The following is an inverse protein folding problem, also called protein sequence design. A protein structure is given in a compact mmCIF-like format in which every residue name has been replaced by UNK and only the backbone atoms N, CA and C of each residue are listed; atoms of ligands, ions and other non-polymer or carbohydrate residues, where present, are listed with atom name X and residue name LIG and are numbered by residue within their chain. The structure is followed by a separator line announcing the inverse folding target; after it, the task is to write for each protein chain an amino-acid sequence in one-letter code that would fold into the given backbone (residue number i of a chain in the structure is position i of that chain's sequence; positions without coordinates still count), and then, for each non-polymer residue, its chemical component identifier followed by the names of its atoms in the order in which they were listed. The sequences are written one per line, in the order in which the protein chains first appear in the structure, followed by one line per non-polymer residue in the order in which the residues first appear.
data_IF_302599728787
#
_entry.id   IF_302599728787
#
_cell.length_a   1.000
_cell.length_b   1.000
_cell.length_c   1.000
_cell.angle_alpha   90.00
_cell.angle_beta   90.00
_cell.angle_gamma   90.00
#
_symmetry.space_group_name_H-M   'P 1'
#
loop_
_entity.id
_entity.type
_entity.pdbx_description
1 polymer ?
#
# COMPACT_ATOMS: atom_id res chain seq x y z
N UNK A 1 23.94 -46.68 9.71
CA UNK A 1 23.63 -45.01 10.07
C UNK A 1 22.96 -44.54 10.73
N UNK A 2 22.88 -43.54 11.46
CA UNK A 2 21.37 -42.71 12.44
C UNK A 2 20.99 -41.78 11.41
N UNK A 3 20.00 -42.10 10.40
CA UNK A 3 19.98 -40.85 9.66
C UNK A 3 18.89 -39.90 10.05
N UNK A 4 18.28 -39.65 11.52
CA UNK A 4 18.41 -38.53 12.15
C UNK A 4 19.27 -37.59 12.27
N UNK A 5 20.55 -37.92 12.74
CA UNK A 5 21.87 -37.42 13.07
C UNK A 5 23.16 -37.52 12.13
N UNK A 6 22.25 -37.71 10.56
CA UNK A 6 23.70 -37.95 9.65
C UNK A 6 23.51 -37.22 8.39
N UNK A 7 23.51 -37.04 7.57
CA UNK A 7 23.68 -36.44 6.02
C UNK A 7 24.60 -36.55 5.47
N UNK A 8 24.54 -37.98 4.15
CA UNK A 8 25.69 -37.97 3.56
C UNK A 8 25.76 -37.53 1.99
N UNK A 9 26.14 -36.24 1.65
CA UNK A 9 25.78 -36.12 -0.23
C UNK A 9 27.34 -36.84 -0.57
N UNK A 10 26.96 -37.13 -1.58
CA UNK A 10 28.79 -37.61 -2.22
C UNK A 10 28.14 -36.85 -3.91
N UNK A 11 29.20 -36.26 -4.39
CA UNK A 11 28.81 -35.87 -5.82
C UNK A 11 28.13 -35.24 -6.02
N UNK A 12 27.34 -34.46 -4.98
CA UNK A 12 25.57 -33.33 -5.27
C UNK A 12 24.43 -34.27 -4.79
N UNK A 13 25.01 -35.42 -4.90
CA UNK A 13 23.80 -36.54 -4.56
C UNK A 13 23.76 -37.06 -3.03
N UNK A 14 22.10 -36.78 -2.48
CA UNK A 14 22.25 -37.69 -0.87
C UNK A 14 21.84 -39.26 -1.34
N UNK A 15 23.28 -39.31 -0.55
CA UNK A 15 23.31 -40.99 -0.75
C UNK A 15 23.45 -41.74 1.13
N UNK A 16 22.65 -40.67 1.99
CA UNK A 16 22.90 -41.35 3.01
C UNK A 16 21.94 -42.46 3.73
N UNK A 17 21.19 -43.07 2.81
CA UNK A 17 20.29 -44.14 3.05
C UNK A 17 21.21 -45.28 2.86
N UNK A 18 22.37 -45.49 1.62
CA UNK A 18 22.76 -46.12 1.46
C UNK A 18 24.45 -46.18 2.56
N UNK A 19 24.92 -45.31 2.93
CA UNK A 19 25.51 -45.31 3.84
C UNK A 19 25.58 -46.58 4.86
N UNK A 20 26.86 -47.77 5.06
CA UNK A 20 26.56 -48.03 6.77
C UNK A 20 27.37 -47.21 7.55
N UNK A 21 28.65 -46.59 7.39
CA UNK A 21 29.24 -45.88 8.15
C UNK A 21 30.65 -44.87 7.60
N UNK A 22 31.03 -43.74 7.80
CA UNK A 22 31.88 -42.63 7.34
C UNK A 22 33.09 -42.47 8.34
N UNK A 23 34.30 -42.60 7.79
CA UNK A 23 34.99 -42.26 9.24
C UNK A 23 36.12 -41.49 7.62
N UNK A 24 36.79 -40.82 8.64
CA UNK A 24 37.64 -39.54 8.11
C UNK A 24 39.28 -40.88 8.00
N UNK A 25 39.86 -40.81 6.83
CA UNK A 25 40.94 -41.77 6.78
C UNK A 25 42.04 -40.69 6.13
N UNK A 26 43.00 -39.81 7.06
CA UNK A 26 43.90 -39.20 7.05
C UNK A 26 43.18 -38.05 6.10
N UNK A 27 43.22 -37.66 4.95
CA UNK A 27 42.85 -36.36 3.99
C UNK A 27 42.02 -36.82 3.00
N UNK A 28 41.63 -38.43 3.45
CA UNK A 28 40.18 -38.48 2.68
C UNK A 28 39.03 -39.58 3.60
N UNK A 29 37.79 -39.33 3.17
CA UNK A 29 36.74 -39.76 3.51
C UNK A 29 36.52 -41.50 3.31
N UNK A 30 36.86 -42.35 4.54
CA UNK A 30 36.51 -43.70 3.73
C UNK A 30 34.82 -44.12 4.24
N UNK A 31 33.95 -44.37 2.99
CA UNK A 31 32.55 -44.56 3.11
C UNK A 31 32.81 -46.08 3.11
N UNK A 32 31.32 -46.93 3.62
CA UNK A 32 31.04 -48.33 3.56
C UNK A 32 29.46 -48.35 3.10
N UNK A 33 28.93 -48.69 2.26
CA UNK A 33 27.82 -48.72 1.42
C UNK A 33 27.05 -50.08 2.39
N UNK A 34 25.37 -49.87 2.68
CA UNK A 34 24.71 -51.32 3.56
C UNK A 34 25.02 -52.89 2.51
N UNK A 35 25.04 -52.28 1.21
CA UNK A 35 25.28 -53.71 0.18
C UNK A 35 26.02 -54.26 -0.10
N UNK A 36 27.92 -53.80 0.10
CA UNK A 36 28.74 -53.72 0.23
C UNK A 36 29.65 -54.06 1.17
N UNK A 37 30.83 -55.20 1.38
CA UNK A 37 31.96 -55.06 2.30
C UNK A 37 33.24 -54.05 1.73
N UNK A 38 33.53 -54.18 0.07
CA UNK A 38 34.26 -52.99 -0.03
C UNK A 38 33.66 -51.70 0.76
N UNK A 39 35.46 -50.65 0.99
CA UNK A 39 35.03 -49.64 1.59
C UNK A 39 35.78 -48.80 0.45
N UNK A 40 35.15 -47.80 0.11
CA UNK A 40 35.60 -46.46 -0.76
C UNK A 40 35.82 -45.55 -0.21
N UNK A 41 37.17 -44.93 -1.14
CA UNK A 41 37.40 -43.66 -0.70
C UNK A 41 37.12 -42.67 -1.26
N UNK A 42 36.81 -41.81 -1.00
CA UNK A 42 36.64 -40.21 -1.76
C UNK A 42 37.39 -39.26 -0.86
N UNK A 43 37.55 -38.10 -1.67
CA UNK A 43 38.51 -36.70 -1.34
C UNK A 43 37.14 -36.47 -0.92
N UNK A 44 37.18 -34.90 0.36
CA UNK A 44 36.87 -34.05 0.89
C UNK A 44 36.33 -33.50 0.70
N UNK A 45 36.49 -33.05 -0.91
CA UNK A 45 35.90 -32.11 -2.31
C UNK A 45 34.60 -32.61 -2.79
N UNK A 46 34.51 -34.12 -2.59
CA UNK A 46 33.30 -34.65 -2.99
C UNK A 46 32.39 -34.98 -1.89
N UNK A 47 32.73 -35.50 -0.80
CA UNK A 47 31.50 -35.14 0.33
C UNK A 47 31.02 -34.09 1.00
N UNK A 48 29.77 -33.94 1.06
CA UNK A 48 29.28 -32.53 2.57
C UNK A 48 28.97 -33.71 3.13
N UNK A 49 29.50 -34.13 4.57
CA UNK A 49 28.63 -34.86 6.39
C UNK A 49 28.56 -33.50 6.73
N UNK A 50 27.14 -33.80 6.72
CA UNK A 50 26.82 -32.99 8.03
C UNK A 50 26.41 -34.02 9.07
N UNK A 51 26.83 -33.29 10.19
CA UNK A 51 26.51 -34.42 11.23
C UNK A 51 25.74 -32.83 12.22
N UNK A 52 25.22 -33.25 13.92
CA UNK A 52 24.99 -32.52 14.89
C UNK A 52 23.83 -31.79 14.48
N UNK A 53 22.82 -32.06 14.40
CA UNK A 53 21.55 -31.56 13.89
C UNK A 53 20.95 -30.29 14.95
N UNK A 54 20.62 -29.68 14.39
CA UNK A 54 19.24 -28.66 15.98
C UNK A 54 18.32 -28.98 15.23
N UNK A 55 17.75 -29.52 16.51
CA UNK A 55 16.00 -29.60 16.52
C UNK A 55 15.60 -28.49 17.04
N UNK A 56 14.46 -28.71 15.79
CA UNK A 56 13.36 -27.87 15.42
C UNK A 56 11.67 -27.60 16.33
N UNK A 57 11.42 -26.80 17.38
CA UNK A 57 10.30 -26.89 17.60
C UNK A 57 9.02 -26.22 16.45
N UNK A 58 8.06 -27.90 16.35
CA UNK A 58 7.27 -27.11 14.85
C UNK A 58 6.13 -26.92 15.93
N UNK A 59 5.88 -26.97 17.31
CA UNK A 59 4.57 -26.79 17.71
C UNK A 59 3.80 -25.54 17.00
N UNK A 60 2.75 -25.73 16.72
CA UNK A 60 1.54 -24.98 16.32
C UNK A 60 2.38 -24.39 14.59
N UNK A 61 3.28 -25.06 14.29
CA UNK A 61 3.81 -24.81 12.56
C UNK A 61 2.48 -25.84 11.82
N UNK A 62 2.87 -25.16 10.51
CA UNK A 62 2.72 -25.70 9.21
C UNK A 62 3.92 -26.01 8.80
N UNK A 63 3.98 -27.46 8.19
CA UNK A 63 5.42 -27.94 7.70
C UNK A 63 5.01 -28.57 6.45
N UNK A 64 5.62 -27.45 5.39
CA UNK A 64 5.26 -27.75 3.57
C UNK A 64 7.03 -28.66 3.36
N UNK A 65 6.54 -29.78 2.47
CA UNK A 65 7.80 -30.37 2.09
C UNK A 65 7.53 -30.49 0.18
N UNK A 66 7.97 -29.51 -0.86
CA UNK A 66 8.39 -29.59 -2.15
C UNK A 66 6.27 -28.92 -2.15
N UNK A 67 6.14 -27.89 -1.57
CA UNK A 67 4.80 -27.21 -1.95
C UNK A 67 3.58 -28.09 -1.22
N UNK A 68 3.85 -29.28 -0.36
CA UNK A 68 2.83 -30.00 0.19
C UNK A 68 2.93 -30.11 1.79
N UNK A 69 1.64 -29.78 1.96
CA UNK A 69 1.40 -29.71 3.77
C UNK A 69 1.46 -31.18 4.06
N UNK A 70 2.77 -31.67 4.92
CA UNK A 70 3.07 -32.95 5.43
C UNK A 70 2.42 -32.86 6.74
N UNK A 71 2.30 -34.58 6.87
CA UNK A 71 1.13 -34.72 8.41
C UNK A 71 2.02 -35.89 8.71
N UNK A 72 1.41 -36.08 10.52
CA UNK A 72 2.13 -37.33 11.56
C UNK A 72 3.43 -36.96 11.57
N UNK A 73 4.21 -36.11 11.59
CA UNK A 73 5.60 -35.30 11.65
C UNK A 73 5.83 -35.59 12.99
N UNK A 74 7.01 -36.67 13.63
CA UNK A 74 7.49 -36.69 15.03
C UNK A 74 8.73 -36.10 15.39
N UNK A 75 9.37 -35.45 14.59
CA UNK A 75 10.55 -34.81 14.67
C UNK A 75 11.00 -33.85 13.83
N UNK A 76 11.77 -32.85 13.40
CA UNK A 76 12.42 -31.82 12.71
C UNK A 76 13.91 -31.47 12.73
N UNK A 77 14.66 -32.06 12.39
CA UNK A 77 16.30 -31.96 12.25
C UNK A 77 16.93 -30.97 11.25
N UNK A 78 17.17 -29.88 11.46
CA UNK A 78 17.92 -29.04 10.55
C UNK A 78 19.77 -29.12 11.02
N UNK A 79 19.93 -29.98 9.86
CA UNK A 79 21.66 -29.46 9.53
C UNK A 79 22.23 -28.35 8.80
N UNK A 80 22.68 -27.67 9.17
CA UNK A 80 22.76 -26.03 8.21
C UNK A 80 24.74 -26.43 8.74
N UNK A 81 25.46 -25.81 7.70
CA UNK A 81 26.25 -25.23 7.69
C UNK A 81 26.93 -23.83 6.91
N UNK A 82 27.59 -23.36 6.86
CA UNK A 82 27.81 -21.79 6.64
C UNK A 82 27.48 -21.50 5.06
N UNK A 83 27.37 -22.36 3.87
CA UNK A 83 26.30 -22.58 2.45
C UNK A 83 25.43 -23.33 2.04
N UNK A 84 24.96 -24.09 3.35
CA UNK A 84 23.72 -25.47 2.93
C UNK A 84 23.05 -25.55 4.30
N UNK A 85 21.50 -25.74 3.89
CA UNK A 85 20.65 -26.15 4.49
C UNK A 85 20.12 -27.49 4.32
N UNK A 86 20.05 -28.49 4.98
CA UNK A 86 19.26 -29.58 4.92
C UNK A 86 18.11 -30.16 5.93
N UNK A 87 17.20 -30.66 5.81
CA UNK A 87 15.79 -31.09 6.69
C UNK A 87 16.08 -32.37 6.59
N UNK A 88 15.95 -33.51 7.98
CA UNK A 88 16.12 -34.24 8.24
C UNK A 88 15.05 -34.39 8.97
N UNK A 89 13.31 -35.03 8.09
CA UNK A 89 11.95 -35.18 8.74
C UNK A 89 11.46 -36.71 9.29
N UNK A 90 11.60 -36.28 10.60
CA UNK A 90 11.07 -38.44 11.12
C UNK A 90 10.08 -38.35 11.02
N UNK A 91 8.84 -39.28 10.46
CA UNK A 91 7.44 -39.07 10.77
C UNK A 91 7.00 -40.03 11.86
N UNK A 92 5.58 -40.35 11.76
CA UNK A 92 5.59 -41.46 13.16
C UNK A 92 5.56 -42.49 12.84
N UNK A 93 5.60 -43.20 11.13
CA UNK A 93 6.24 -44.72 11.02
C UNK A 93 7.87 -44.70 11.48
N UNK A 94 8.64 -43.57 12.24
CA UNK A 94 10.04 -44.09 12.02
C UNK A 94 10.49 -43.65 10.78
N UNK A 95 9.99 -43.42 9.95
CA UNK A 95 10.67 -43.56 8.84
C UNK A 95 11.33 -42.16 9.06
N UNK A 96 12.66 -41.63 8.53
CA UNK A 96 13.45 -40.31 8.21
C UNK A 96 13.36 -40.07 7.00
N UNK A 97 12.93 -38.93 6.45
CA UNK A 97 13.34 -38.26 5.10
C UNK A 97 13.99 -37.14 5.18
N UNK A 98 15.28 -37.23 4.03
CA UNK A 98 15.82 -36.00 4.10
C UNK A 98 15.44 -34.75 2.89
N UNK A 99 15.33 -33.65 3.16
CA UNK A 99 15.35 -32.52 2.22
C UNK A 99 16.25 -30.92 2.24
N UNK A 100 16.27 -30.84 0.96
CA UNK A 100 16.98 -29.22 0.49
C UNK A 100 16.59 -28.45 1.47
N UNK A 101 17.06 -27.45 1.85
CA UNK A 101 16.48 -26.03 2.92
C UNK A 101 15.78 -25.69 1.69
N UNK A 102 15.23 -25.61 0.12
CA UNK A 102 14.60 -25.07 -0.34
C UNK A 102 13.69 -25.73 -0.58
N UNK A 103 13.47 -27.35 -0.17
CA UNK A 103 12.00 -27.70 -0.40
C UNK A 103 11.38 -27.93 1.35
N UNK A 104 11.75 -27.23 1.51
CA UNK A 104 11.28 -27.44 3.25
C UNK A 104 10.74 -25.82 3.98
N UNK A 105 9.38 -25.79 3.73
CA UNK A 105 9.06 -24.20 4.17
C UNK A 105 8.32 -24.83 5.42
N UNK A 106 8.59 -23.96 7.01
CA UNK A 106 8.11 -24.07 8.26
C UNK A 106 7.38 -22.68 8.56
N UNK A 107 5.83 -23.29 8.80
CA UNK A 107 4.98 -21.54 8.66
C UNK A 107 4.22 -21.74 10.41
N UNK A 108 5.03 -20.75 10.68
CA UNK A 108 3.83 -20.56 12.15
C UNK A 108 3.05 -19.93 12.45
N UNK A 109 2.07 -20.67 13.09
CA UNK A 109 0.55 -19.81 13.52
C UNK A 109 0.98 -18.57 14.59
N UNK A 110 0.38 -17.54 14.34
CA UNK A 110 0.67 -16.50 15.36
C UNK A 110 -0.31 -16.67 16.28
N UNK A 111 -1.79 -17.66 16.00
CA UNK A 111 -2.57 -18.07 17.12
C UNK A 111 -2.18 -18.65 17.92
N UNK A 112 -1.27 -17.64 19.19
CA UNK A 112 -0.89 -18.23 20.84
C UNK A 112 -0.89 -16.86 20.95
N UNK A 113 -1.31 -16.79 22.38
CA UNK A 113 -0.73 -16.24 23.98
C UNK A 113 -2.19 -14.84 23.27
N UNK A 114 -2.16 -13.62 23.24
CA UNK A 114 -3.06 -12.33 23.29
C UNK A 114 -3.51 -12.79 22.18
N UNK A 115 -2.94 -13.10 20.82
CA UNK A 115 -3.87 -13.23 19.50
C UNK A 115 -5.01 -14.39 19.74
N UNK A 116 -4.72 -15.42 20.22
CA UNK A 116 -6.01 -16.36 20.53
C UNK A 116 -7.25 -15.83 21.21
N UNK A 117 -6.65 -14.41 22.05
CA UNK A 117 -7.72 -13.91 22.67
C UNK A 117 -8.35 -12.86 21.95
N UNK A 118 -7.71 -12.46 20.78
CA UNK A 118 -7.93 -11.53 19.45
C UNK A 118 -9.09 -12.38 18.60
N UNK A 119 -8.82 -13.07 18.35
CA UNK A 119 -9.23 -14.15 17.69
C UNK A 119 -10.72 -14.56 18.22
N UNK A 120 -10.47 -15.29 19.02
CA UNK A 120 -11.75 -15.29 20.05
C UNK A 120 -12.75 -14.51 19.97
N UNK A 121 -12.40 -13.35 20.31
CA UNK A 121 -13.28 -12.16 20.27
C UNK A 121 -13.92 -11.97 18.85
N UNK A 122 -13.27 -11.87 17.65
CA UNK A 122 -13.95 -11.93 16.65
C UNK A 122 -14.68 -13.06 15.81
N UNK A 123 -14.35 -14.32 16.40
CA UNK A 123 -15.38 -15.68 16.56
C UNK A 123 -16.39 -15.47 17.37
N UNK A 124 -16.45 -14.83 18.31
CA UNK A 124 -18.19 -14.47 18.54
C UNK A 124 -18.57 -13.46 18.49
N UNK A 125 -17.82 -12.13 17.66
CA UNK A 125 -18.41 -11.25 16.53
C UNK A 125 -19.05 -11.92 15.64
N UNK A 126 -18.53 -12.82 14.99
CA UNK A 126 -19.05 -13.67 13.64
C UNK A 126 -20.46 -14.37 14.34
N UNK A 127 -20.39 -15.13 15.48
CA UNK A 127 -21.23 -16.13 16.08
C UNK A 127 -22.58 -15.00 16.18
N UNK A 128 -22.51 -13.43 16.70
CA UNK A 128 -23.74 -12.72 16.64
C UNK A 128 -24.12 -12.06 15.06
N UNK A 129 -23.07 -12.67 13.91
CA UNK A 129 -24.39 -12.44 12.98
C UNK A 129 -25.01 -13.02 12.20
N UNK A 130 -26.06 -12.90 11.75
CA UNK A 130 -27.71 -13.49 11.26
C UNK A 130 -27.35 -13.22 10.11
N UNK A 131 -26.18 -12.88 9.17
CA UNK A 131 -26.33 -13.38 7.43
C UNK A 131 -26.24 -14.75 6.92
N UNK A 132 -26.91 -15.38 6.62
CA UNK A 132 -26.94 -16.62 6.17
C UNK A 132 -27.73 -17.69 7.04
N UNK A 133 -28.04 -17.50 8.36
CA UNK A 133 -28.93 -18.06 9.02
C UNK A 133 -30.08 -18.53 8.29
N UNK A 134 -30.68 -19.61 8.25
CA UNK A 134 -31.66 -19.86 7.81
C UNK A 134 -32.78 -20.09 9.17
N UNK A 135 -33.91 -19.03 9.29
CA UNK A 135 -34.72 -19.11 10.32
C UNK A 135 -35.61 -20.53 10.67
N UNK A 136 -35.49 -21.54 9.81
CA UNK A 136 -36.40 -22.82 9.68
C UNK A 136 -35.68 -23.90 9.57
N UNK A 137 -34.56 -23.62 10.34
CA UNK A 137 -33.43 -24.80 10.66
C UNK A 137 -32.58 -24.00 12.00
N UNK A 138 -32.95 -24.38 13.00
CA UNK A 138 -32.26 -24.56 14.44
C UNK A 138 -30.76 -24.69 14.31
N UNK A 139 -30.18 -25.79 13.33
CA UNK A 139 -28.80 -25.34 13.32
C UNK A 139 -28.15 -25.00 12.64
N UNK A 140 -28.63 -23.95 11.81
CA UNK A 140 -28.18 -23.24 10.84
C UNK A 140 -26.88 -22.21 11.41
N UNK A 141 -25.62 -22.01 11.07
CA UNK A 141 -24.84 -21.09 11.49
C UNK A 141 -24.88 -20.10 10.64
N UNK A 142 -24.50 -19.45 10.80
CA UNK A 142 -24.82 -18.11 9.88
C UNK A 142 -22.78 -18.04 8.88
N UNK A 143 -23.17 -17.01 8.05
CA UNK A 143 -22.39 -17.55 7.46
C UNK A 143 -20.52 -17.25 7.74
N UNK A 144 -20.60 -15.98 8.71
CA UNK A 144 -19.14 -15.68 9.09
C UNK A 144 -18.91 -16.85 10.13
N UNK A 145 -19.53 -17.52 11.27
CA UNK A 145 -19.34 -18.68 12.09
C UNK A 145 -18.76 -19.44 11.46
N UNK A 146 -19.31 -19.75 10.58
CA UNK A 146 -19.08 -21.21 9.57
C UNK A 146 -17.68 -20.93 9.25
N UNK A 147 -17.37 -19.75 8.92
CA UNK A 147 -16.14 -19.36 8.06
C UNK A 147 -14.96 -19.42 9.40
N UNK A 148 -15.28 -18.76 10.05
CA UNK A 148 -14.27 -18.70 11.44
C UNK A 148 -14.06 -20.07 12.24
N UNK A 149 -15.18 -21.07 12.54
CA UNK A 149 -14.99 -22.31 12.99
C UNK A 149 -14.10 -23.05 12.58
N UNK A 150 -13.83 -23.05 10.92
CA UNK A 150 -12.90 -23.82 10.19
C UNK A 150 -11.50 -23.59 9.99
N UNK A 151 -10.82 -22.13 10.63
CA UNK A 151 -9.88 -21.44 10.92
C UNK A 151 -9.16 -21.94 12.46
N UNK A 152 -8.16 -22.72 12.35
CA UNK A 152 -7.50 -23.18 13.21
C UNK A 152 -5.58 -22.95 13.11
N UNK A 153 -5.46 -22.15 12.09
CA UNK A 153 -4.17 -21.52 11.52
C UNK A 153 -4.04 -20.67 11.16
N UNK A 154 -3.56 -19.42 11.74
CA UNK A 154 -3.06 -18.52 11.16
C UNK A 154 -1.43 -18.03 10.73
N UNK A 155 -1.01 -17.90 9.61
CA UNK A 155 0.16 -17.78 9.11
C UNK A 155 0.90 -16.52 9.85
N UNK A 156 2.03 -16.50 10.41
CA UNK A 156 2.68 -15.44 10.87
C UNK A 156 3.03 -14.27 9.84
N UNK A 157 2.79 -14.43 8.75
CA UNK A 157 3.04 -13.63 7.35
C UNK A 157 2.06 -13.26 6.74
N UNK A 158 0.84 -13.37 7.44
CA UNK A 158 -0.35 -13.08 6.54
C UNK A 158 -0.78 -11.85 7.03
N UNK A 159 -1.57 -10.78 6.21
CA UNK A 159 -2.02 -9.52 6.81
C UNK A 159 -2.71 -10.03 8.19
N UNK A 160 -3.23 -11.47 7.91
CA UNK A 160 -4.74 -11.18 9.41
C UNK A 160 -3.37 -11.01 10.64
N UNK A 161 -2.39 -11.46 10.93
CA UNK A 161 -1.28 -12.34 11.98
C UNK A 161 -1.42 -10.66 12.64
N UNK A 162 -1.05 -9.26 11.83
CA UNK A 162 -1.28 -7.87 11.96
C UNK A 162 -2.01 -7.48 12.77
N UNK A 163 -3.56 -7.83 12.51
CA UNK A 163 -4.07 -7.55 13.21
C UNK A 163 -4.69 -8.40 14.59
N UNK A 164 -4.20 -9.78 14.41
CA UNK A 164 -4.45 -10.42 16.03
C UNK A 164 -2.99 -9.95 16.63
N UNK A 165 -2.15 -10.09 16.68
CA UNK A 165 -0.96 -9.28 17.42
C UNK A 165 -0.19 -7.80 17.19
N UNK A 166 -1.12 -6.64 17.55
CA UNK A 166 -0.97 -5.37 17.42
C UNK A 166 0.52 -5.04 17.34
N UNK A 167 1.24 -5.56 18.73
CA UNK A 167 2.80 -5.04 18.94
C UNK A 167 3.80 -5.42 18.04
N UNK A 168 3.38 -6.27 16.65
CA UNK A 168 4.30 -6.41 15.82
C UNK A 168 4.33 -5.19 14.59
N UNK A 169 3.60 -4.00 14.57
CA UNK A 169 3.78 -3.30 13.92
C UNK A 169 3.25 -3.17 12.39
N UNK A 170 2.49 -2.60 11.75
CA UNK A 170 1.97 -2.35 10.15
C UNK A 170 3.82 -2.19 9.05
N UNK A 171 3.83 -3.25 8.34
CA UNK A 171 5.09 -3.25 7.35
C UNK A 171 4.68 -2.35 6.56
N UNK A 172 5.68 -1.49 6.23
CA UNK A 172 5.88 -0.94 5.05
C UNK A 172 6.90 -1.13 4.04
N UNK A 173 6.23 -1.26 2.96
CA UNK A 173 7.13 -1.61 1.56
C UNK A 173 7.99 -0.53 0.82
N UNK A 174 8.46 -0.38 0.26
CA UNK A 174 9.16 0.57 -0.73
C UNK A 174 9.00 0.27 -2.44
N UNK A 175 8.62 1.27 -2.93
CA UNK A 175 7.85 1.13 -3.67
C UNK A 175 8.88 2.04 -5.10
N UNK A 176 9.30 2.04 -5.84
CA UNK A 176 10.72 3.27 -6.63
C UNK A 176 9.70 4.01 -7.76
N UNK A 177 9.20 3.50 -8.61
CA UNK A 177 8.21 4.11 -9.44
C UNK A 177 6.75 2.67 -9.92
N UNK A 178 6.08 3.54 -9.69
CA UNK A 178 4.75 1.89 -10.03
C UNK A 178 4.68 2.41 -11.43
N UNK A 179 4.05 1.65 -12.26
CA UNK A 179 3.54 1.55 -13.39
C UNK A 179 2.10 1.75 -14.10
N UNK A 180 1.75 2.64 -14.56
CA UNK A 180 0.04 2.42 -15.00
C UNK A 180 -0.41 2.85 -16.66
N UNK A 181 0.31 0.90 -16.67
CA UNK A 181 -0.15 1.20 -18.12
C UNK A 181 -1.79 1.14 -18.87
N UNK A 182 -2.64 0.65 -18.05
CA UNK A 182 -3.99 0.80 -18.17
C UNK A 182 -4.81 2.74 -17.89
N UNK A 183 -3.57 3.48 -17.64
CA UNK A 183 -4.11 5.13 -17.68
C UNK A 183 -4.87 5.06 -15.64
N UNK A 184 -4.70 6.04 -15.44
CA UNK A 184 -4.84 6.33 -14.07
C UNK A 184 -5.76 8.01 -14.16
N UNK A 185 -6.14 8.56 -13.24
CA UNK A 185 -6.05 10.09 -12.33
C UNK A 185 -5.32 9.90 -11.15
N UNK A 186 -5.37 11.37 -10.68
CA UNK A 186 -4.60 12.10 -9.73
C UNK A 186 -5.01 10.63 -8.51
N UNK A 187 -6.45 10.49 -8.05
CA UNK A 187 -6.52 9.76 -6.90
C UNK A 187 -6.62 8.56 -7.03
N UNK A 188 -6.61 7.24 -8.45
CA UNK A 188 -6.53 6.32 -8.03
C UNK A 188 -5.02 5.86 -8.81
N UNK A 189 -4.04 6.92 -8.76
CA UNK A 189 -2.46 6.90 -8.91
C UNK A 189 -2.13 7.07 -7.27
N UNK A 190 -3.11 7.83 -6.46
CA UNK A 190 -2.50 7.81 -5.11
C UNK A 190 -2.92 6.71 -4.57
N UNK A 191 -4.62 6.04 -4.80
CA UNK A 191 -4.22 4.36 -4.11
C UNK A 191 -4.06 3.29 -4.64
N UNK A 192 -3.42 3.46 -5.96
CA UNK A 192 -2.30 2.57 -5.97
C UNK A 192 -0.93 2.61 -5.72
N UNK A 193 -0.13 3.82 -5.33
CA UNK A 193 1.13 3.91 -4.39
C UNK A 193 1.00 3.62 -3.10
N UNK A 194 -0.36 3.74 -2.58
CA UNK A 194 -0.76 3.07 -1.00
C UNK A 194 -1.01 1.75 -0.99
N UNK A 195 -1.53 1.20 -2.05
CA UNK A 195 -1.65 -0.37 -2.01
C UNK A 195 -0.56 -1.05 -2.42
N UNK A 196 0.28 -0.24 -2.93
CA UNK A 196 1.81 -1.22 -3.22
C UNK A 196 2.78 -1.02 -2.03
N UNK A 197 2.70 0.15 -1.03
CA UNK A 197 3.62 0.20 0.17
C UNK A 197 3.30 -0.04 2.05
N UNK A 198 1.55 -0.54 1.25
CA UNK A 198 1.14 -1.08 2.64
C UNK A 198 0.64 -2.23 2.46
N UNK A 199 0.80 -2.80 3.83
CA UNK A 199 0.02 -4.43 3.60
C UNK A 199 -1.50 -4.82 3.42
N UNK A 200 -1.57 -3.70 4.19
CA UNK A 200 -3.37 -3.30 3.43
C UNK A 200 -4.07 -2.36 3.40
N UNK A 201 -5.03 -2.12 2.43
CA UNK A 201 -5.52 -1.09 1.79
C UNK A 201 -7.07 -1.29 1.60
N UNK A 202 -7.34 -0.28 2.02
CA UNK A 202 -9.12 -0.23 1.62
C UNK A 202 -9.30 0.96 0.55
N UNK A 203 -9.52 0.51 -0.31
CA UNK A 203 -9.88 1.94 -1.61
C UNK A 203 -11.37 2.23 -1.99
N UNK A 204 -11.79 3.34 -1.86
CA UNK A 204 -13.58 3.05 -1.69
C UNK A 204 -13.29 4.01 -3.61
N UNK A 205 -14.27 3.64 -4.31
CA UNK A 205 -14.32 3.80 -5.53
C UNK A 205 -15.83 3.84 -5.72
N UNK A 206 -16.41 4.94 -5.95
CA UNK A 206 -17.95 5.29 -6.43
C UNK A 206 -18.17 4.61 -7.83
N UNK A 207 -19.60 4.54 -7.89
CA UNK A 207 -19.94 4.19 -9.37
C UNK A 207 -19.23 5.49 -10.79
N UNK A 208 -18.58 4.22 -11.32
CA UNK A 208 -18.25 4.70 -12.81
C UNK A 208 -16.82 5.47 -12.18
N UNK A 209 -16.06 4.97 -11.05
CA UNK A 209 -14.83 6.10 -10.94
C UNK A 209 -13.25 5.06 -11.39
N UNK A 210 -13.67 3.89 -12.12
CA UNK A 210 -12.56 3.15 -13.26
C UNK A 210 -12.07 2.38 -11.93
N UNK A 211 -12.84 1.84 -10.96
CA UNK A 211 -12.30 0.71 -10.06
C UNK A 211 -11.42 -0.27 -10.72
N UNK A 212 -11.94 -1.38 -11.88
CA UNK A 212 -11.02 -1.87 -12.36
C UNK A 212 -9.71 -1.68 -12.85
N UNK A 213 -9.63 -0.64 -13.72
CA UNK A 213 -8.49 0.48 -13.83
C UNK A 213 -7.63 0.44 -13.02
N UNK A 214 -8.04 0.48 -11.93
CA UNK A 214 -7.33 0.79 -10.61
C UNK A 214 -6.53 -0.88 -10.00
N UNK A 215 -7.55 -1.97 -9.82
CA UNK A 215 -7.38 -3.00 -10.29
C UNK A 215 -5.79 -3.71 -10.30
N UNK A 216 -6.13 -3.45 -12.25
CA UNK A 216 -5.12 -3.55 -13.12
C UNK A 216 -3.83 -3.20 -12.94
N UNK A 217 -3.51 -1.60 -12.41
CA UNK A 217 -2.69 -1.04 -12.27
C UNK A 217 -1.82 -1.71 -11.24
N UNK A 218 -2.39 -2.07 -10.25
CA UNK A 218 -2.11 -3.31 -8.89
C UNK A 218 -1.52 -3.94 -9.38
N UNK A 219 -2.21 -4.71 -10.02
CA UNK A 219 -2.00 -6.04 -10.75
C UNK A 219 -0.47 -6.48 -11.66
N UNK A 220 -0.69 -4.85 -12.25
CA UNK A 220 0.63 -5.04 -13.13
C UNK A 220 2.11 -4.67 -12.42
N UNK A 221 1.60 -3.77 -11.36
CA UNK A 221 2.85 -3.85 -10.47
C UNK A 221 3.46 -4.63 -9.34
N UNK A 222 2.36 -5.97 -9.31
CA UNK A 222 2.53 -6.68 -8.35
C UNK A 222 3.64 -7.98 -9.73
N UNK A 223 3.09 -7.83 -10.44
CA UNK A 223 3.48 -8.93 -11.72
C UNK A 223 5.13 -8.64 -11.81
N UNK A 224 5.00 -7.17 -12.37
CA UNK A 224 6.52 -6.43 -12.26
C UNK A 224 7.29 -7.02 -11.34
N UNK A 225 7.23 -7.16 -10.15
CA UNK A 225 7.90 -7.56 -8.69
C UNK A 225 8.01 -8.97 -8.62
N UNK A 226 7.58 -9.69 -10.00
CA UNK A 226 7.04 -11.28 -10.01
C UNK A 226 6.51 -11.99 -8.45
N UNK A 227 5.44 -11.25 -8.21
CA UNK A 227 4.63 -11.79 -7.20
C UNK A 227 3.20 -12.28 -8.00
N UNK A 228 2.91 -13.65 -7.25
CA UNK A 228 1.90 -14.06 -7.93
C UNK A 228 0.67 -13.52 -7.39
N UNK A 229 -0.82 -13.21 -7.76
CA UNK A 229 -1.76 -12.61 -7.23
C UNK A 229 -3.05 -12.75 -7.44
N UNK A 230 -4.02 -13.03 -6.58
CA UNK A 230 -5.02 -13.88 -6.22
C UNK A 230 -6.06 -12.82 -6.67
N UNK A 231 -6.73 -12.60 -7.34
CA UNK A 231 -8.38 -11.79 -7.60
C UNK A 231 -9.86 -12.63 -7.29
N UNK A 232 -10.24 -12.09 -5.69
CA UNK A 232 -11.90 -12.61 -5.66
C UNK A 232 -12.38 -11.94 -5.15
N UNK A 233 -13.79 -11.95 -5.63
CA UNK A 233 -15.54 -11.39 -5.54
C UNK A 233 -16.38 -11.56 -4.88
N UNK A 234 -17.22 -11.25 -4.58
CA UNK A 234 -18.40 -12.02 -4.38
C UNK A 234 -19.60 -12.10 -5.51
N UNK A 235 -19.26 -11.39 -6.82
CA UNK A 235 -20.00 -11.53 -7.77
C UNK A 235 -19.05 -12.09 -9.11
N UNK A 236 -19.59 -12.87 -9.73
CA UNK A 236 -18.36 -13.46 -10.97
C UNK A 236 -18.57 -11.85 -11.56
N UNK A 237 -19.22 -11.24 -12.31
CA UNK A 237 -19.18 -10.40 -13.43
C UNK A 237 -17.91 -9.23 -12.99
N UNK A 238 -17.59 -9.18 -11.67
CA UNK A 238 -16.25 -7.84 -11.11
C UNK A 238 -15.08 -8.43 -11.71
N UNK A 239 -14.76 -9.74 -11.35
CA UNK A 239 -13.45 -10.67 -12.24
C UNK A 239 -13.70 -10.62 -13.59
N UNK A 240 -14.36 -11.35 -13.80
CA UNK A 240 -14.82 -11.42 -16.10
C UNK A 240 -14.43 -10.03 -15.94
N UNK A 241 -14.79 -9.14 -15.70
CA UNK A 241 -14.54 -7.51 -16.13
C UNK A 241 -12.68 -7.40 -15.85
N UNK A 242 -12.36 -7.55 -14.63
CA UNK A 242 -10.72 -7.62 -15.11
C UNK A 242 -10.09 -8.68 -15.97
N UNK A 243 -10.59 -9.89 -16.06
CA UNK A 243 -10.36 -10.93 -16.96
C UNK A 243 -10.19 -10.66 -18.69
N UNK A 244 -11.72 -9.88 -18.59
CA UNK A 244 -11.98 -9.14 -20.32
C UNK A 244 -10.83 -8.36 -20.78
N UNK A 245 -10.43 -7.40 -19.65
CA UNK A 245 -9.78 -6.07 -19.84
C UNK A 245 -7.84 -6.47 -20.13
N UNK A 246 -8.32 -7.88 -19.28
CA UNK A 246 -6.56 -8.27 -19.74
C UNK A 246 -6.38 -8.81 -21.22
N UNK A 247 -7.46 -9.53 -21.53
CA UNK A 247 -7.47 -10.14 -23.11
C UNK A 247 -7.02 -9.28 -23.84
N UNK A 248 -8.17 -8.20 -23.69
CA UNK A 248 -7.99 -7.17 -24.69
C UNK A 248 -6.50 -5.96 -24.58
N UNK A 249 -5.57 -6.31 -23.66
CA UNK A 249 -4.27 -6.32 -23.79
C UNK A 249 -3.25 -7.35 -24.26
N UNK A 250 -3.84 -8.59 -24.43
CA UNK A 250 -2.78 -9.78 -24.96
C UNK A 250 -2.42 -10.53 -23.32
N UNK A 251 -2.59 -9.85 -22.35
CA UNK A 251 -2.45 -10.61 -20.96
C UNK A 251 -3.14 -11.74 -20.53
N UNK A 252 -4.20 -12.47 -21.01
CA UNK A 252 -4.74 -13.23 -20.43
C UNK A 252 -4.63 -14.87 -20.30
N UNK A 253 -3.19 -14.67 -20.87
CA UNK A 253 -2.29 -16.05 -20.79
C UNK A 253 -1.25 -15.97 -19.16
N UNK A 254 -1.86 -14.81 -18.84
CA UNK A 254 -1.21 -14.79 -16.74
C UNK A 254 -2.13 -15.16 -16.43
N UNK A 255 -3.68 -15.48 -16.58
CA UNK A 255 -4.54 -15.30 -15.48
C UNK A 255 -5.03 -16.82 -15.57
N UNK A 256 -5.47 -17.30 -14.09
CA UNK A 256 -6.32 -18.69 -14.27
C UNK A 256 -7.41 -18.74 -13.29
N UNK A 257 -8.50 -18.99 -14.35
CA UNK A 257 -10.02 -18.86 -13.35
C UNK A 257 -10.70 -20.16 -13.11
N UNK A 258 -9.93 -19.64 -11.51
CA UNK A 258 -9.90 -21.22 -10.43
C UNK A 258 -11.28 -21.23 -9.88
N UNK A 259 -12.29 -20.29 -9.93
CA UNK A 259 -13.89 -20.14 -9.48
C UNK A 259 -14.52 -21.70 -9.23
N UNK A 260 -14.71 -22.11 -9.91
CA UNK A 260 -15.33 -23.71 -10.12
C UNK A 260 -15.03 -24.48 -10.40
N UNK A 261 -15.38 -25.95 -9.65
CA UNK A 261 -14.24 -27.46 -9.91
C UNK A 261 -14.47 -27.63 -11.66
N UNK A 262 -15.72 -27.49 -12.39
CA UNK A 262 -15.30 -27.91 -13.88
C UNK A 262 -14.04 -26.70 -14.45
N UNK A 263 -14.25 -25.13 -14.13
CA UNK A 263 -13.15 -24.19 -14.64
C UNK A 263 -11.87 -24.98 -14.23
N UNK A 264 -11.50 -25.05 -13.19
CA UNK A 264 -10.51 -25.55 -12.46
C UNK A 264 -9.79 -27.09 -13.27
N UNK A 265 -10.34 -27.95 -13.80
CA UNK A 265 -10.70 -28.92 -14.61
C UNK A 265 -10.48 -28.56 -16.21
N UNK A 266 -11.22 -27.74 -16.73
CA UNK A 266 -11.07 -27.41 -17.93
C UNK A 266 -9.88 -26.39 -17.97
N UNK A 267 -9.42 -25.58 -17.57
CA UNK A 267 -7.98 -24.97 -17.13
C UNK A 267 -6.68 -25.92 -17.43
N UNK A 268 -6.71 -26.90 -16.19
CA UNK A 268 -5.84 -27.94 -16.51
C UNK A 268 -5.82 -28.45 -17.90
N UNK A 269 -6.86 -28.92 -18.30
CA UNK A 269 -7.01 -29.71 -19.67
C UNK A 269 -6.61 -29.08 -20.61
N UNK A 270 -6.74 -27.61 -20.35
CA UNK A 270 -6.69 -26.62 -21.84
C UNK A 270 -6.17 -25.46 -21.44
N UNK A 271 -4.68 -25.61 -21.08
CA UNK A 271 -3.95 -24.74 -20.78
C UNK A 271 -3.50 -23.82 -21.81
N UNK A 272 -3.81 -22.28 -21.98
CA UNK A 272 -3.41 -21.59 -23.03
C UNK A 272 -2.05 -21.80 -23.55
N UNK A 273 -2.16 -21.22 -24.57
CA UNK A 273 -0.57 -21.46 -25.05
C UNK A 273 0.14 -20.32 -24.71
N UNK A 274 1.56 -20.38 -24.29
CA UNK A 274 2.20 -19.24 -24.08
C UNK A 274 2.12 -18.37 -25.14
N UNK A 275 2.52 -16.99 -25.10
CA UNK A 275 2.19 -15.79 -26.10
C UNK A 275 3.19 -15.77 -26.46
N UNK A 276 2.91 -16.04 -28.87
CA UNK A 276 4.19 -16.42 -29.19
C UNK A 276 5.29 -15.31 -29.40
N UNK A 277 4.83 -14.04 -29.27
CA UNK A 277 5.86 -12.72 -28.92
C UNK A 277 6.71 -12.80 -27.95
N UNK A 278 6.29 -13.99 -26.55
CA UNK A 278 7.61 -13.35 -25.46
C UNK A 278 8.99 -14.08 -25.58
N UNK A 279 9.05 -14.62 -26.41
CA UNK A 279 11.04 -14.77 -27.40
C UNK A 279 10.86 -13.38 -27.19
N UNK A 280 10.54 -12.23 -27.82
CA UNK A 280 10.64 -10.98 -28.83
C UNK A 280 10.41 -10.11 -27.32
N UNK A 281 9.81 -10.47 -26.42
CA UNK A 281 9.75 -9.08 -25.11
C UNK A 281 11.09 -9.46 -24.27
N UNK A 282 12.25 -9.91 -24.68
CA UNK A 282 13.47 -10.37 -24.01
C UNK A 282 14.34 -9.12 -24.26
N UNK A 283 14.21 -8.61 -23.30
CA UNK A 283 15.35 -6.89 -23.46
C UNK A 283 16.64 -7.28 -22.95
N UNK A 284 17.43 -6.42 -22.98
CA UNK A 284 18.89 -6.54 -22.02
C UNK A 284 18.57 -6.05 -21.07
N UNK A 285 19.32 -5.79 -20.17
CA UNK A 285 19.42 -4.65 -19.06
C UNK A 285 19.89 -3.35 -19.35
N UNK A 286 20.20 -2.73 -20.43
CA UNK A 286 20.89 -1.56 -20.75
C UNK A 286 18.89 -0.85 -21.61
N UNK A 287 18.91 -1.74 -22.26
CA UNK A 287 17.19 -1.47 -22.77
C UNK A 287 16.45 -1.32 -21.25
N UNK A 288 16.77 -2.16 -20.36
CA UNK A 288 15.48 -2.31 -19.34
C UNK A 288 15.75 -0.58 -18.48
N UNK A 289 16.86 -0.65 -18.23
CA UNK A 289 17.26 0.21 -17.62
C UNK A 289 17.17 1.87 -18.34
N UNK A 290 16.97 1.83 -19.38
CA UNK A 290 16.65 2.76 -20.20
C UNK A 290 14.92 3.28 -20.51
N UNK A 291 14.47 2.03 -20.54
CA UNK A 291 12.70 2.22 -20.22
C UNK A 291 11.90 2.42 -18.62
N UNK A 292 13.36 2.04 -17.63
CA UNK A 292 12.30 2.42 -16.33
C UNK A 292 12.92 4.38 -15.85
N UNK A 293 14.10 4.51 -16.43
CA UNK A 293 14.20 5.95 -16.50
C UNK A 293 13.19 6.85 -17.29
N UNK A 294 12.86 6.49 -18.62
CA UNK A 294 11.59 6.93 -19.27
C UNK A 294 10.18 7.00 -18.84
N UNK A 295 10.10 5.48 -18.21
CA UNK A 295 8.85 6.02 -17.62
C UNK A 295 8.42 6.87 -16.43
N UNK A 296 9.91 6.94 -15.51
CA UNK A 296 9.93 7.75 -14.06
C UNK A 296 9.85 8.52 -14.65
N UNK A 297 10.47 9.62 -16.20
CA UNK A 297 10.22 10.65 -15.93
C UNK A 297 8.71 11.16 -17.00
N UNK A 298 8.38 10.20 -17.03
CA UNK A 298 7.04 10.23 -17.89
C UNK A 298 5.48 10.12 -16.97
N UNK A 299 5.90 9.74 -15.59
CA UNK A 299 5.20 9.84 -14.17
C UNK A 299 5.38 10.93 -13.85
N UNK A 300 6.79 11.11 -13.75
CA UNK A 300 6.67 12.48 -12.66
C UNK A 300 5.64 13.61 -13.38
N UNK A 301 5.75 14.09 -14.75
CA UNK A 301 5.26 14.41 -16.35
C UNK A 301 3.69 14.67 -15.63
N UNK A 302 3.92 13.43 -15.02
CA UNK A 302 1.76 13.32 -15.26
C UNK A 302 1.51 13.33 -14.08
N UNK A 303 2.22 13.55 -12.83
CA UNK A 303 1.71 13.72 -11.25
C UNK A 303 1.97 15.28 -11.25
N UNK A 304 2.78 16.24 -11.98
CA UNK A 304 2.73 17.31 -12.16
C UNK A 304 1.24 18.18 -12.87
N UNK A 305 1.15 17.36 -13.78
CA UNK A 305 -0.59 17.42 -14.87
C UNK A 305 -1.48 17.21 -13.68
N UNK A 306 -1.31 16.18 -13.04
CA UNK A 306 -2.69 15.96 -12.09
C UNK A 306 -2.45 17.42 -10.67
N UNK A 307 -1.33 17.44 -10.17
CA UNK A 307 -1.71 18.40 -9.19
C UNK A 307 -1.69 19.88 -10.20
N UNK A 308 -1.44 20.08 -11.33
CA UNK A 308 -2.00 21.25 -11.62
C UNK A 308 -3.66 21.72 -11.74
N UNK A 309 -4.49 20.24 -12.85
CA UNK A 309 -5.31 20.16 -12.44
C UNK A 309 -6.11 19.70 -11.50
N UNK A 310 -5.78 19.64 -9.92
CA UNK A 310 -6.41 19.33 -9.01
C UNK A 310 -6.32 21.05 -8.50
N UNK A 311 -5.40 21.88 -8.53
CA UNK A 311 -5.40 23.02 -8.42
C UNK A 311 -6.32 23.88 -8.96
N UNK A 312 -6.25 23.64 -10.40
CA UNK A 312 -7.49 24.45 -11.59
C UNK A 312 -8.78 24.04 -10.62
N UNK A 313 -9.01 23.46 -10.41
CA UNK A 313 -10.63 22.81 -10.10
C UNK A 313 -10.66 23.55 -8.70
N UNK A 314 -10.36 23.18 -7.71
CA UNK A 314 -9.94 23.93 -6.77
C UNK A 314 -9.93 25.49 -6.37
N UNK A 315 -9.35 25.96 -7.53
CA UNK A 315 -9.10 28.04 -7.90
C UNK A 315 -10.62 27.96 -8.41
N UNK A 316 -11.14 27.30 -9.21
CA UNK A 316 -12.57 27.66 -10.09
C UNK A 316 -13.34 27.35 -8.98
N UNK A 317 -13.69 26.35 -8.13
CA UNK A 317 -14.97 26.30 -6.94
C UNK A 317 -14.66 27.60 -5.98
N UNK A 318 -13.11 27.87 -5.54
CA UNK A 318 -12.97 28.80 -4.60
C UNK A 318 -13.62 30.24 -5.01
N UNK A 319 -13.21 30.56 -6.71
CA UNK A 319 -13.48 31.66 -7.46
C UNK A 319 -15.64 32.03 -7.41
N UNK A 320 -15.78 30.31 -7.48
CA UNK A 320 -17.04 30.64 -7.64
C UNK A 320 -18.36 30.75 -6.61
N UNK A 321 -17.64 30.08 -5.81
CA UNK A 321 -18.12 30.86 -4.23
C UNK A 321 -17.93 32.16 -3.61
N UNK A 322 -16.50 32.29 -4.08
CA UNK A 322 -16.76 33.99 -3.68
C UNK A 322 -17.18 35.10 -4.73
N UNK A 323 -17.65 34.61 -5.96
CA UNK A 323 -18.46 35.73 -6.78
C UNK A 323 -19.57 35.67 -6.18
N UNK A 324 -20.65 34.14 -6.03
CA UNK A 324 -21.62 34.26 -5.05
C UNK A 324 -21.42 35.04 -3.82
N UNK A 325 -20.92 34.88 -2.89
CA UNK A 325 -20.71 35.87 -1.86
C UNK A 325 -20.52 37.70 -2.06
N UNK A 326 -19.76 37.67 -2.61
CA UNK A 326 -19.34 39.11 -3.25
C UNK A 326 -20.41 39.59 -3.92
N UNK A 327 -21.16 39.16 -4.52
CA UNK A 327 -22.85 39.19 -4.92
C UNK A 327 -23.84 39.39 -3.91
N UNK A 328 -23.75 39.05 -2.91
CA UNK A 328 -25.06 38.89 -1.96
C UNK A 328 -24.52 40.28 -1.44
N UNK A 329 -23.21 40.59 -1.00
CA UNK A 329 -22.29 41.40 -0.07
C UNK A 329 -22.52 42.89 -0.73
N UNK A 330 -22.73 42.66 -2.25
CA UNK A 330 -23.40 43.95 -2.88
C UNK A 330 -24.38 44.88 -2.70
N UNK A 331 -25.41 43.80 -2.67
CA UNK A 331 -26.79 43.77 -2.87
C UNK A 331 -27.19 44.48 -1.15
N UNK A 332 -26.60 43.88 -0.48
CA UNK A 332 -26.98 44.47 0.84
C UNK A 332 -26.39 45.57 0.87
N UNK A 333 -25.39 46.35 1.05
CA UNK A 333 -24.71 47.36 0.89
C UNK A 333 -24.08 48.93 -0.27
N UNK A 334 -25.29 48.48 -1.18
CA UNK A 334 -24.80 49.24 -2.41
C UNK A 334 -24.01 50.74 -2.86
N UNK A 335 -24.20 51.21 -1.33
CA UNK A 335 -23.55 52.30 -1.96
C UNK A 335 -22.38 52.66 -0.91
N UNK A 336 -21.28 51.43 -0.45
CA UNK A 336 -20.55 51.61 0.17
C UNK A 336 -18.75 51.45 -0.73
N UNK A 337 -18.96 50.78 -2.15
CA UNK A 337 -18.29 50.50 -2.84
C UNK A 337 -17.33 51.26 -3.33
N UNK A 338 -15.96 51.18 -3.43
CA UNK A 338 -14.84 51.51 -4.12
C UNK A 338 -14.13 50.66 -4.93
N UNK A 339 -14.38 51.07 -6.57
CA UNK A 339 -13.07 50.21 -7.59
C UNK A 339 -12.04 50.26 -7.22
N UNK A 340 -11.81 50.83 -6.08
CA UNK A 340 -9.68 50.95 -5.68
C UNK A 340 -8.95 49.81 -5.88
N UNK A 341 -8.46 49.76 -6.71
CA UNK A 341 -7.16 48.75 -7.09
C UNK A 341 -6.28 48.90 -6.20
N UNK A 342 -6.29 47.37 -5.27
CA UNK A 342 -5.62 47.33 -4.32
C UNK A 342 -4.24 46.18 -4.55
N UNK A 343 -3.05 46.34 -4.83
CA UNK A 343 -1.82 45.57 -4.93
C UNK A 343 -1.32 44.57 -3.60
N UNK A 344 -2.07 45.20 -2.53
CA UNK A 344 -2.12 43.95 -1.35
C UNK A 344 -2.73 42.77 -1.68
N UNK A 345 -1.66 41.92 -1.14
CA UNK A 345 -1.99 39.88 -0.96
C UNK A 345 -4.01 40.40 -0.58
N UNK A 346 -4.68 39.00 -0.77
CA UNK A 346 -5.88 38.84 0.03
C UNK A 346 -5.35 38.42 1.36
N UNK A 347 -3.97 37.42 1.76
CA UNK A 347 -3.98 36.66 2.54
C UNK A 347 -2.99 38.07 4.14
N UNK A 348 -2.70 39.06 3.29
CA UNK A 348 -2.59 39.90 3.40
C UNK A 348 -3.94 40.66 4.10
N UNK A 349 -4.48 41.20 3.41
CA UNK A 349 -6.00 41.75 3.70
C UNK A 349 -6.66 41.13 5.20
N UNK A 350 -6.91 39.42 5.02
CA UNK A 350 -7.61 39.27 5.81
C UNK A 350 -6.66 39.22 7.45
N UNK A 351 -5.19 39.32 6.98
CA UNK A 351 -4.14 39.38 8.67
C UNK A 351 -4.62 40.61 9.21
N UNK A 352 -4.73 41.82 8.47
CA UNK A 352 -5.17 42.64 8.74
C UNK A 352 -6.64 42.79 9.69
N UNK A 353 -7.72 42.10 8.64
CA UNK A 353 -8.63 42.15 9.19
C UNK A 353 -8.77 41.15 10.57
N UNK A 354 -8.50 40.53 10.81
CA UNK A 354 -8.51 39.72 11.67
C UNK A 354 -7.42 40.53 13.02
N UNK A 355 -7.03 41.48 13.02
CA UNK A 355 -6.27 42.04 13.97
C UNK A 355 -7.11 42.80 14.55
N UNK A 356 -7.72 43.55 13.70
CA UNK A 356 -8.91 44.73 13.61
C UNK A 356 -9.97 43.84 14.21
N UNK A 357 -11.33 43.02 13.91
CA UNK A 357 -11.92 42.46 14.35
C UNK A 357 -11.53 41.61 15.57
N UNK A 358 -9.94 41.33 16.22
CA UNK A 358 -9.48 40.84 17.51
C UNK A 358 -9.19 42.12 18.71
N UNK A 359 -8.83 43.41 17.96
CA UNK A 359 -8.51 44.26 18.42
C UNK A 359 -10.09 45.22 18.60
N UNK A 360 -11.48 45.47 18.23
CA UNK A 360 -12.68 45.68 18.32
C UNK A 360 -12.93 44.74 19.71
N UNK A 361 -13.16 43.79 19.62
CA UNK A 361 -13.22 42.39 20.50
C UNK A 361 -12.36 43.05 22.04
N UNK A 362 -11.33 42.94 21.76
CA UNK A 362 -10.64 43.55 22.89
C UNK A 362 -10.55 44.77 23.84
N UNK A 363 -11.64 45.76 22.97
CA UNK A 363 -11.87 47.11 23.67
C UNK A 363 -13.38 47.04 24.31
N UNK A 364 -14.04 45.96 24.44
CA UNK A 364 -15.08 45.81 25.29
C UNK A 364 -14.54 45.77 26.79
N UNK A 365 -13.61 45.41 27.12
CA UNK A 365 -12.61 45.01 28.25
C UNK A 365 -11.71 46.26 28.86
N UNK A 366 -12.03 47.06 29.72
CA UNK A 366 -11.32 48.13 30.42
C UNK A 366 -10.55 47.25 31.15
N UNK A 367 -9.44 47.67 31.10
CA UNK A 367 -8.01 47.11 32.07
C UNK A 367 -7.64 48.38 32.31
N UNK A 368 -7.60 48.47 34.02
CA UNK A 368 -6.97 49.44 34.74
C UNK A 368 -5.27 50.00 34.30
N UNK A 369 -4.91 48.64 34.21
CA UNK A 369 -3.26 48.57 33.26
C UNK A 369 -2.51 49.39 32.62
N UNK A 370 -1.23 49.94 32.84
CA UNK A 370 -0.78 51.17 31.86
C UNK A 370 -0.14 50.54 30.93
N UNK A 371 0.63 49.35 31.06
CA UNK A 371 1.27 48.77 30.22
C UNK A 371 0.56 47.71 29.13
N UNK A 372 -0.80 47.42 29.16
CA UNK A 372 -2.20 47.24 28.32
C UNK A 372 -2.67 48.29 27.33
N UNK A 373 -2.25 49.60 28.41
CA UNK A 373 -3.14 50.71 27.88
C UNK A 373 -2.15 51.10 26.39
N UNK A 374 -0.35 51.45 26.86
CA UNK A 374 0.33 51.48 25.70
C UNK A 374 0.78 50.70 24.72
N UNK A 375 0.75 48.92 25.26
CA UNK A 375 0.41 48.20 23.95
C UNK A 375 -0.91 48.12 23.02
N UNK A 376 -1.54 48.67 23.60
CA UNK A 376 -3.04 48.81 22.78
C UNK A 376 -2.67 49.99 22.19
N UNK A 377 -2.39 51.09 22.65
CA UNK A 377 -2.30 52.59 21.76
C UNK A 377 -1.08 52.42 20.42
N UNK A 378 0.17 51.48 20.69
CA UNK A 378 0.70 51.00 19.85
C UNK A 378 0.38 49.74 18.52
N UNK A 379 -0.67 49.11 19.12
CA UNK A 379 -1.62 47.95 18.40
C UNK A 379 -2.48 48.75 17.25
N UNK A 380 -2.84 49.98 17.67
CA UNK A 380 -3.89 50.95 17.38
C UNK A 380 -3.44 51.99 15.79
N UNK A 381 -1.99 52.28 16.48
CA UNK A 381 -1.03 53.29 15.48
C UNK A 381 -0.38 52.51 14.84
N UNK A 382 -0.52 50.79 14.80
CA UNK A 382 0.49 49.89 13.58
C UNK A 382 -0.52 49.45 13.21
N UNK A 383 -1.75 49.06 13.41
CA UNK A 383 -3.08 49.63 12.28
C UNK A 383 -3.59 50.25 11.63
N UNK A 384 -3.29 51.37 12.15
CA UNK A 384 -4.15 52.86 11.39
C UNK A 384 -2.52 52.86 10.68
N UNK A 385 -1.62 52.76 10.53
CA UNK A 385 0.05 52.69 9.52
C UNK A 385 0.02 52.04 8.49
N UNK A 386 -0.77 50.45 8.84
CA UNK A 386 -0.99 49.48 8.18
C UNK A 386 -1.87 49.86 6.75
N UNK A 387 -3.19 50.53 7.48
CA UNK A 387 -4.13 51.25 6.47
C UNK A 387 -3.94 52.00 5.72
N UNK A 388 -3.22 52.88 6.15
CA UNK A 388 -3.16 54.26 5.56
C UNK A 388 -2.13 53.55 4.35
N UNK A 389 -0.71 52.66 4.56
CA UNK A 389 0.39 52.66 3.37
C UNK A 389 -0.46 51.53 2.71
N UNK A 390 -1.36 51.06 2.77
CA UNK A 390 -1.29 49.51 2.21
C UNK A 390 -2.93 49.46 0.91
N UNK A 391 -3.98 50.59 2.09
CA UNK A 391 -5.32 50.58 1.23
C UNK A 391 -5.12 52.39 0.97
N UNK A 392 -4.51 53.17 1.26
CA UNK A 392 -5.38 54.64 1.48
C UNK A 392 -6.24 55.14 2.25
N UNK A 393 -6.53 54.65 3.57
CA UNK A 393 -7.46 54.72 4.43
C UNK A 393 -7.40 55.59 5.56
N UNK A 394 -7.28 56.74 5.55
CA UNK A 394 -7.09 58.08 6.33
C UNK A 394 -7.52 58.05 7.57
N UNK A 395 -8.70 56.73 8.11
CA UNK A 395 -9.33 57.19 9.34
C UNK A 395 -8.78 56.55 10.59
N UNK A 396 -9.07 57.57 11.70
CA UNK A 396 -8.82 56.65 12.65
C UNK A 396 -9.78 55.52 13.37
N UNK A 397 -8.67 54.56 14.19
CA UNK A 397 -9.76 53.26 14.90
C UNK A 397 -10.33 53.56 15.90
N UNK A 398 -11.48 54.09 15.81
CA UNK A 398 -12.39 54.17 16.82
C UNK A 398 -14.03 53.13 16.72
N UNK A 399 -14.88 52.88 17.89
CA UNK A 399 -16.05 52.11 17.89
C UNK A 399 -16.80 52.25 16.78
N UNK A 400 -16.91 53.37 16.74
CA UNK A 400 -17.83 54.20 14.98
C UNK A 400 -17.26 53.79 13.75
N UNK A 401 -15.75 54.36 13.47
CA UNK A 401 -15.59 53.84 12.15
C UNK A 401 -14.57 52.38 11.98
N UNK A 402 -14.59 51.28 13.08
CA UNK A 402 -14.49 50.02 12.95
C UNK A 402 -15.29 49.41 12.15
N UNK A 403 -16.62 48.93 12.03
CA UNK A 403 -17.27 48.37 11.10
C UNK A 403 -17.41 49.51 9.91
N UNK A 404 -17.20 50.12 9.67
CA UNK A 404 -17.18 50.55 8.42
C UNK A 404 -15.57 50.67 7.42
N UNK A 405 -14.49 50.22 8.65
CA UNK A 405 -13.32 50.13 8.04
C UNK A 405 -13.49 48.08 7.75
N UNK A 406 -13.86 47.53 8.58
CA UNK A 406 -14.57 46.59 8.13
C UNK A 406 -14.92 45.84 7.16
N UNK A 407 -15.96 46.57 6.74
CA UNK A 407 -16.81 46.33 6.00
C UNK A 407 -15.57 46.85 4.36
N UNK A 408 -15.20 48.05 4.63
CA UNK A 408 -14.10 48.47 3.12
C UNK A 408 -13.12 47.02 3.18
N UNK A 409 -12.46 46.30 4.05
CA UNK A 409 -11.66 46.04 4.16
C UNK A 409 -12.10 44.36 3.58
N UNK A 410 -13.42 43.84 3.82
CA UNK A 410 -13.82 42.82 3.40
C UNK A 410 -14.03 42.88 1.97
N UNK A 411 -14.61 44.27 1.12
CA UNK A 411 -14.80 44.01 0.44
C UNK A 411 -13.69 44.33 -1.06
N UNK A 412 -12.38 44.94 -0.25
CA UNK A 412 -11.41 44.83 -0.76
C UNK A 412 -10.18 43.40 -0.65
N UNK A 413 -10.91 42.69 0.22
CA UNK A 413 -10.23 40.89 0.14
C UNK A 413 -11.04 40.67 -1.12
N UNK A 414 -12.52 40.67 -1.25
CA UNK A 414 -13.04 40.08 -2.41
C UNK A 414 -12.69 40.64 -3.72
N UNK A 415 -12.49 41.80 -4.37
CA UNK A 415 -11.92 42.26 -5.39
C UNK A 415 -10.42 41.46 -5.12
N UNK A 416 -9.70 41.41 -4.52
CA UNK A 416 -8.46 41.03 -4.54
C UNK A 416 -8.23 39.77 -4.76
N UNK A 417 -9.21 39.17 -3.74
CA UNK A 417 -9.06 37.59 -4.03
C UNK A 417 -9.69 37.00 -5.52
N UNK A 418 -10.42 37.50 -5.65
CA UNK A 418 -10.93 36.95 -7.28
C UNK A 418 -10.31 37.28 -8.68
N UNK A 419 -9.44 38.43 -7.86
CA UNK A 419 -8.38 38.94 -9.49
C UNK A 419 -6.99 37.68 -9.02
N UNK A 420 -6.75 37.35 -7.64
CA UNK A 420 -5.71 36.48 -7.56
C UNK A 420 -5.59 35.23 -8.21
N UNK A 421 -7.29 35.03 -7.96
CA UNK A 421 -7.70 33.44 -8.05
C UNK A 421 -7.90 33.19 -9.77
N UNK A 422 -8.00 34.32 -10.36
CA UNK A 422 -8.60 34.32 -11.73
C UNK A 422 -7.07 34.03 -12.74
N UNK A 423 -5.72 34.93 -12.27
CA UNK A 423 -4.48 34.91 -12.62
C UNK A 423 -4.06 33.72 -12.07
N UNK A 424 -4.36 33.09 -11.46
CA UNK A 424 -3.70 31.55 -10.88
C UNK A 424 -4.21 31.01 -12.14
N UNK A 425 -5.86 30.36 -12.09
CA UNK A 425 -6.31 29.70 -12.99
C UNK A 425 -5.91 30.08 -14.91
N UNK A 426 -5.36 31.36 -14.71
CA UNK A 426 -5.53 31.70 -16.23
C UNK A 426 -3.65 31.21 -16.45
N UNK A 427 -2.82 31.31 -15.48
CA UNK A 427 -1.46 30.83 -15.33
C UNK A 427 -1.33 28.94 -15.62
N UNK A 428 -2.13 28.64 -14.60
CA UNK A 428 -2.33 27.04 -14.15
C UNK A 428 -2.60 26.73 -15.60
N UNK A 429 -4.07 27.36 -16.62
CA UNK A 429 -4.17 26.61 -17.99
C UNK A 429 -3.42 27.27 -19.48
N UNK A 430 -2.65 28.08 -19.21
CA UNK A 430 -1.12 28.00 -20.21
C UNK A 430 -0.16 27.00 -20.30
N UNK A 431 0.04 26.82 -18.62
CA UNK A 431 1.00 25.39 -18.55
C UNK A 431 0.41 24.42 -18.50
N UNK A 432 -0.65 23.95 -18.81
CA UNK A 432 -1.54 22.76 -19.20
C UNK A 432 -1.64 22.52 -20.51
N UNK A 433 -1.57 23.66 -21.09
CA UNK A 433 -1.74 23.94 -22.36
C UNK A 433 -0.78 23.36 -23.16
N UNK A 434 0.38 23.67 -22.90
CA UNK A 434 2.10 24.03 -23.11
C UNK A 434 2.25 22.72 -22.95
N UNK A 435 1.61 21.41 -22.26
CA UNK A 435 2.02 20.03 -21.61
C UNK A 435 1.11 19.22 -22.93
N UNK A 436 0.10 20.01 -23.12
CA UNK A 436 -0.43 18.76 -23.66
C UNK A 436 -0.01 19.11 -25.58
N UNK A 437 0.39 20.45 -25.71
CA UNK A 437 1.24 20.48 -27.11
C UNK A 437 2.62 19.81 -27.39
N UNK A 438 3.23 19.60 -26.11
CA UNK A 438 5.01 18.35 -26.16
C UNK A 438 4.08 17.39 -25.86
N UNK A 439 2.79 16.80 -26.06
CA UNK A 439 2.61 15.11 -26.13
C UNK A 439 1.73 15.07 -27.30
N UNK A 440 1.32 15.72 -28.06
CA UNK A 440 0.60 15.84 -29.31
C UNK A 440 2.14 15.99 -30.19
N UNK A 441 3.05 16.44 -30.37
CA UNK A 441 4.51 16.54 -31.09
C UNK A 441 5.37 15.05 -30.84
#
# INVERSE_FOLDING_TARGET
MNLENHIIIINGADKTYQVESIRLDGYKYAIKFQNTDKIYSYSRDNILWLSNPTSIDFENCHVFANGKKEKNIKAIHLFANNAVRYYAITYGSDFVKHYSGNEVDIHRSCLTGKATNVFDYLQQCAAINTLGINEEDESSEGILSSVYSKISFVDEETAAAVYMSPGRGLRRYSNDTALFPFGCNASQMRAVNIALTNQISVIQGPPGTGKTQTILNIIANLLKDKKSVLVVSNNNSATENVLEKLYKNGLDFLVASLGKKENKEAFIANQPPLNSDLPTWHKTSIETNRAHREVKDSVEKVEEIFTMQERLAVCRQELAEIEIEMSHYKKEQPDKFSNKEVKTSSSKILKILGRIKSFSIKYQHDSKDFVQRFKRLWSKFSLELRLRLSFDIKGELTPDSMPRIISLLDWLFYIRRVHELKSEIENLETQLRRFNWQVQN
#
